data_IF_856011826508
#
_entry.id   IF_856011826508
#
_cell.length_a   1.000
_cell.length_b   1.000
_cell.length_c   1.000
_cell.angle_alpha   90.00
_cell.angle_beta   90.00
_cell.angle_gamma   90.00
#
_symmetry.space_group_name_H-M   'P 1'
#
loop_
_entity.id
_entity.type
_entity.pdbx_description
1 polymer ?
#
# COMPACT_ATOMS: atom_id res chain seq x y z
N UNK A 1 17.03 3.05 10.52
CA UNK A 1 16.90 3.28 9.19
C UNK A 1 18.75 3.31 8.86
N UNK A 2 19.00 2.01 8.37
CA UNK A 2 20.37 2.08 7.64
C UNK A 2 20.21 2.13 6.12
N UNK A 3 19.24 1.76 5.85
CA UNK A 3 19.02 2.13 4.22
C UNK A 3 17.84 2.73 3.70
N UNK A 4 17.65 3.45 2.80
CA UNK A 4 16.50 4.67 2.35
C UNK A 4 16.58 4.17 0.66
N UNK A 5 15.46 4.19 0.32
CA UNK A 5 15.23 4.41 -1.19
C UNK A 5 14.36 5.29 -1.08
N UNK A 6 14.76 6.52 -2.31
CA UNK A 6 14.06 7.87 -2.25
C UNK A 6 13.58 7.69 -3.38
N UNK A 7 12.12 8.31 -3.60
CA UNK A 7 11.73 8.40 -5.22
C UNK A 7 11.77 7.49 -5.71
N UNK A 8 11.47 6.20 -5.62
CA UNK A 8 11.98 5.20 -6.37
C UNK A 8 10.66 4.02 -5.40
N UNK A 9 9.78 4.48 -6.05
CA UNK A 9 8.54 3.34 -5.26
C UNK A 9 8.76 1.79 -6.33
N UNK A 10 9.54 1.91 -7.71
CA UNK A 10 9.30 0.83 -8.51
C UNK A 10 10.58 -0.19 -8.25
N UNK A 11 11.40 0.69 -6.82
CA UNK A 11 12.51 -0.68 -6.42
C UNK A 11 11.68 -1.96 -5.24
N UNK A 12 10.47 -1.55 -4.92
CA UNK A 12 9.60 -2.50 -4.62
C UNK A 12 8.54 -2.86 -5.04
N UNK A 13 7.90 -3.88 -4.42
CA UNK A 13 6.74 -5.00 -4.73
C UNK A 13 6.16 -4.91 -3.71
N UNK A 14 4.80 -4.12 -3.66
CA UNK A 14 3.85 -3.77 -2.75
C UNK A 14 2.75 -4.88 -2.03
N UNK A 15 2.36 -5.74 -3.58
CA UNK A 15 1.49 -6.64 -3.10
C UNK A 15 1.58 -7.53 -1.96
N UNK A 16 0.71 -7.39 -1.31
CA UNK A 16 0.34 -8.79 0.00
C UNK A 16 1.28 -7.79 0.93
N UNK A 17 1.98 -6.64 1.05
CA UNK A 17 2.28 -5.69 2.21
C UNK A 17 1.27 -5.57 2.89
N UNK A 18 1.40 -5.27 4.59
CA UNK A 18 0.60 -4.79 5.51
C UNK A 18 1.30 -3.35 5.77
N UNK A 19 0.44 -2.48 5.45
CA UNK A 19 0.73 -1.09 5.84
C UNK A 19 -0.63 -0.66 7.40
N UNK A 20 0.76 0.23 8.32
CA UNK A 20 0.56 0.50 9.39
C UNK A 20 0.35 2.35 9.49
N UNK A 21 -0.87 2.72 10.29
CA UNK A 21 -0.73 3.86 10.56
C UNK A 21 0.77 4.08 11.54
N UNK A 22 1.07 5.35 11.20
CA UNK A 22 2.03 5.83 12.67
C UNK A 22 1.58 7.28 12.85
N UNK A 23 1.78 7.76 12.09
CA UNK A 23 1.81 9.53 12.03
C UNK A 23 1.14 10.28 10.91
N UNK A 24 0.52 11.18 11.25
CA UNK A 24 0.35 12.46 10.20
C UNK A 24 0.22 13.81 10.54
N UNK A 25 0.85 14.93 9.36
CA UNK A 25 0.74 16.19 10.33
C UNK A 25 -0.16 16.98 8.89
N UNK A 26 0.08 18.23 8.49
CA UNK A 26 -0.43 18.91 7.74
C UNK A 26 0.62 18.58 6.57
N UNK A 27 1.21 18.52 6.17
CA UNK A 27 2.46 17.65 4.95
C UNK A 27 2.76 16.20 4.96
N UNK A 28 3.17 15.42 5.68
CA UNK A 28 3.58 14.22 5.77
C UNK A 28 2.19 12.97 6.33
N UNK A 29 2.05 11.82 5.73
CA UNK A 29 1.92 11.17 6.15
C UNK A 29 2.70 9.68 6.85
N UNK A 30 2.98 9.02 7.34
CA UNK A 30 4.20 8.06 7.63
C UNK A 30 3.40 6.53 8.17
N UNK A 31 3.80 5.84 6.86
CA UNK A 31 2.95 4.60 7.67
C UNK A 31 4.15 3.28 7.78
N UNK A 32 4.19 2.70 8.70
CA UNK A 32 4.94 1.28 8.86
C UNK A 32 4.54 -0.20 8.02
N UNK A 33 5.27 -0.59 6.99
CA UNK A 33 5.10 -1.65 6.12
C UNK A 33 5.84 -2.79 6.50
N UNK A 34 5.33 -3.68 6.33
CA UNK A 34 5.48 -5.26 6.97
C UNK A 34 5.39 -6.12 5.67
N UNK A 35 6.26 -7.17 5.31
CA UNK A 35 5.73 -8.18 4.28
C UNK A 35 6.37 -7.46 2.89
N UNK A 36 6.49 -5.92 2.78
CA UNK A 36 7.30 -5.12 1.91
C UNK A 36 8.32 -5.69 1.50
N UNK A 37 8.49 -6.07 -0.27
CA UNK A 37 9.72 -6.79 -0.64
C UNK A 37 10.51 -5.80 -1.82
N UNK A 38 11.84 -5.68 -1.50
CA UNK A 38 12.86 -4.63 -2.70
C UNK A 38 13.18 -5.97 -3.45
N UNK A 39 13.43 -5.22 -5.12
CA UNK A 39 13.28 -5.82 -6.15
C UNK A 39 15.25 -5.84 -5.60
N UNK A 40 15.61 -7.12 -6.38
CA UNK A 40 17.22 -7.35 -6.08
C UNK A 40 18.41 -6.23 -6.79
N UNK A 41 17.67 -5.51 -8.05
CA UNK A 41 18.10 -4.56 -8.91
C UNK A 41 18.25 -3.30 -8.01
N UNK A 42 17.51 -3.59 -7.27
CA UNK A 42 17.50 -2.35 -6.29
C UNK A 42 18.53 -1.98 -5.71
N UNK A 43 19.53 -0.50 -5.72
CA UNK A 43 20.73 -0.41 -5.47
C UNK A 43 21.42 -0.85 -3.73
N UNK A 44 20.07 -0.76 -2.77
CA UNK A 44 20.42 -1.02 -1.90
C UNK A 44 20.41 -2.24 -1.34
N UNK A 45 19.74 -3.47 -2.45
CA UNK A 45 19.83 -4.74 -1.76
C UNK A 45 20.94 -5.76 -1.79
N UNK A 46 22.05 -5.33 -2.57
CA UNK A 46 23.16 -6.34 -2.67
C UNK A 46 23.25 -7.69 -2.48
N UNK A 47 21.83 -8.26 -3.20
CA UNK A 47 21.55 -9.83 -2.75
C UNK A 47 21.40 -10.17 -4.30
N UNK A 48 21.21 -11.54 -4.78
CA UNK A 48 20.84 -12.34 -5.92
C UNK A 48 19.26 -12.48 -5.85
N UNK A 49 18.63 -12.02 -5.61
CA UNK A 49 17.14 -12.33 -5.47
C UNK A 49 16.19 -11.24 -4.69
N UNK A 50 15.42 -11.05 -5.05
CA UNK A 50 14.38 -10.00 -3.71
C UNK A 50 13.85 -10.64 -3.25
N UNK A 51 13.70 -9.76 -1.84
CA UNK A 51 14.22 -10.08 -0.36
C UNK A 51 12.66 -8.97 0.49
N UNK A 52 11.98 -10.05 1.27
CA UNK A 52 11.30 -9.10 2.06
C UNK A 52 12.03 -8.57 3.02
N UNK A 53 11.86 -7.34 3.49
CA UNK A 53 12.58 -6.20 4.43
C UNK A 53 11.54 -6.64 5.64
N UNK A 54 12.34 -6.43 6.89
CA UNK A 54 12.06 -6.77 8.24
C UNK A 54 10.77 -6.29 8.43
N UNK A 55 10.82 -4.72 8.53
CA UNK A 55 10.01 -3.68 8.88
C UNK A 55 10.45 -2.65 7.94
N UNK A 56 9.80 -1.49 6.92
CA UNK A 56 9.84 -0.50 6.82
C UNK A 56 8.92 0.66 7.16
N UNK A 57 9.45 2.04 6.95
CA UNK A 57 8.64 3.00 7.30
C UNK A 57 9.02 4.07 5.83
N UNK A 58 7.26 3.95 5.52
CA UNK A 58 7.46 4.38 4.47
C UNK A 58 6.41 6.06 4.58
N UNK A 59 7.27 6.95 4.50
CA UNK A 59 6.83 8.48 4.35
C UNK A 59 6.22 9.08 3.24
N UNK A 60 5.57 9.74 3.04
CA UNK A 60 5.17 10.60 2.05
C UNK A 60 5.04 11.85 2.48
N UNK A 61 5.62 12.75 2.03
CA UNK A 61 5.70 14.26 1.94
C UNK A 61 4.96 15.14 1.01
N UNK A 62 4.01 16.04 1.31
CA UNK A 62 2.89 16.58 0.95
C UNK A 62 2.12 16.17 0.57
N UNK A 63 1.48 15.12 1.47
CA UNK A 63 0.32 14.02 1.18
C UNK A 63 -0.54 14.99 0.92
N UNK A 64 -1.53 14.40 0.25
CA UNK A 64 -3.01 14.92 -0.08
C UNK A 64 -3.74 14.03 -0.07
N UNK A 65 -5.02 13.47 0.78
CA UNK A 65 -6.00 12.84 0.11
C UNK A 65 -6.84 13.37 -1.11
N UNK A 66 -7.39 12.38 -2.18
CA UNK A 66 -7.94 13.15 -3.05
C UNK A 66 -9.42 12.02 -3.09
N UNK A 67 -9.44 10.94 -2.92
CA UNK A 67 -10.61 9.92 -2.66
C UNK A 67 -10.68 8.75 -1.56
N UNK A 68 -11.51 8.27 -0.94
CA UNK A 68 -11.89 7.07 -0.69
C UNK A 68 -13.01 6.48 -1.05
N UNK A 69 -12.89 5.39 -1.92
CA UNK A 69 -14.23 4.53 -1.98
C UNK A 69 -14.43 2.99 -1.54
N UNK A 70 -15.36 3.08 -0.68
CA UNK A 70 -14.71 1.84 0.16
C UNK A 70 -15.93 0.64 -1.22
N UNK A 71 -15.13 -0.93 -0.90
CA UNK A 71 -15.93 -2.05 -1.74
C UNK A 71 -17.53 -1.83 -1.39
N UNK A 72 -18.64 -2.37 -2.40
CA UNK A 72 -19.45 -2.93 -2.59
C UNK A 72 -19.49 -4.45 -2.81
N UNK A 73 -20.79 -4.76 -2.52
CA UNK A 73 -21.28 -6.07 -2.36
C UNK A 73 -21.82 -6.06 -4.28
N UNK A 74 -22.15 -7.39 -4.72
CA UNK A 74 -22.12 -7.65 -6.57
C UNK A 74 -22.84 -8.98 -6.42
N UNK A 75 -23.88 -8.16 -6.72
CA UNK A 75 -24.79 -9.32 -7.32
C UNK A 75 -24.68 -9.77 -9.19
N UNK A 76 -24.48 -11.11 -9.38
CA UNK A 76 -24.92 -11.74 -11.02
C UNK A 76 -26.28 -11.45 -11.51
N UNK A 77 -26.74 -10.85 -12.61
CA UNK A 77 -28.14 -10.85 -13.06
C UNK A 77 -28.01 -12.39 -13.92
N UNK A 78 -29.49 -12.96 -14.28
CA UNK A 78 -29.99 -13.68 -15.02
C UNK A 78 -28.86 -13.88 -16.24
N UNK A 79 -28.64 -12.90 -16.75
CA UNK A 79 -27.71 -12.67 -18.31
C UNK A 79 -25.58 -12.79 -18.20
N UNK A 80 -25.63 -12.81 -16.65
CA UNK A 80 -23.84 -13.10 -16.42
C UNK A 80 -23.17 -12.19 -15.64
N UNK A 81 -24.46 -10.37 -16.03
CA UNK A 81 -23.65 -9.32 -15.51
C UNK A 81 -24.02 -9.28 -13.89
N UNK A 82 -22.39 -8.05 -13.65
CA UNK A 82 -21.96 -8.20 -12.47
C UNK A 82 -22.32 -6.34 -12.59
N UNK A 83 -23.18 -6.28 -11.26
CA UNK A 83 -23.77 -5.04 -10.80
C UNK A 83 -23.62 -4.65 -9.42
N UNK A 84 -23.04 -3.88 -8.84
CA UNK A 84 -23.27 -3.21 -7.45
C UNK A 84 -24.49 -3.52 -6.86
N UNK A 85 -24.75 -3.86 -5.61
CA UNK A 85 -26.05 -3.57 -5.14
C UNK A 85 -26.58 -2.98 -4.34
N UNK A 86 -25.43 -2.01 -3.68
CA UNK A 86 -26.15 -0.56 -3.45
C UNK A 86 -24.98 0.52 -4.19
N UNK A 87 -25.41 1.92 -4.48
CA UNK A 87 -24.19 2.96 -5.02
C UNK A 87 -23.22 2.89 -4.40
N UNK A 88 -22.16 2.95 -5.47
CA UNK A 88 -20.60 3.66 -4.76
C UNK A 88 -20.91 4.46 -4.73
N UNK A 89 -20.35 4.83 -3.43
CA UNK A 89 -20.15 6.33 -2.95
C UNK A 89 -18.72 6.74 -2.31
N UNK A 90 -17.87 7.12 -3.12
CA UNK A 90 -16.46 8.18 -3.00
C UNK A 90 -16.67 9.40 -1.85
N UNK A 91 -15.90 9.35 -1.02
CA UNK A 91 -15.60 9.95 0.08
C UNK A 91 -14.28 10.97 -0.25
N UNK A 92 -14.56 12.28 0.05
CA UNK A 92 -13.37 13.17 -0.68
C UNK A 92 -12.67 13.71 0.81
N UNK A 93 -11.46 14.41 0.37
CA UNK A 93 -10.62 15.35 1.17
C UNK A 93 -10.33 14.68 2.89
N UNK A 94 -11.11 15.52 3.74
CA UNK A 94 -10.37 15.23 4.76
C UNK A 94 -11.19 14.07 5.50
N UNK A 95 -12.21 13.70 5.29
CA UNK A 95 -13.02 12.71 5.64
C UNK A 95 -12.19 11.09 4.84
N UNK A 96 -12.30 11.17 3.48
CA UNK A 96 -11.52 10.11 2.59
C UNK A 96 -9.87 10.00 3.49
N UNK A 97 -9.27 10.79 4.12
CA UNK A 97 -7.85 10.68 4.98
C UNK A 97 -8.49 9.79 6.60
N UNK A 98 -9.63 10.27 7.14
CA UNK A 98 -9.99 9.92 8.47
C UNK A 98 -10.08 8.25 7.89
N UNK A 99 -11.26 7.81 6.99
CA UNK A 99 -11.49 6.59 6.44
C UNK A 99 -10.09 6.20 6.20
N UNK A 100 -9.49 6.31 5.68
CA UNK A 100 -7.96 5.59 5.39
C UNK A 100 -7.56 5.84 6.41
N UNK A 101 -6.92 6.43 7.31
CA UNK A 101 -6.06 5.74 8.61
C UNK A 101 -6.92 4.91 9.11
N UNK A 102 -8.16 4.86 9.16
CA UNK A 102 -9.20 4.17 10.41
C UNK A 102 -8.78 2.42 9.86
N UNK A 103 -8.38 2.36 8.44
CA UNK A 103 -8.45 1.40 7.65
C UNK A 103 -6.92 0.42 7.58
N UNK A 104 -5.61 1.66 8.12
CA UNK A 104 -4.32 1.15 8.32
C UNK A 104 -4.06 1.28 9.74
N UNK A 105 -5.02 0.88 10.25
CA UNK A 105 -5.24 0.13 11.82
C UNK A 105 -4.74 1.08 12.52
N UNK A 106 -5.30 2.44 12.66
CA UNK A 106 -5.00 3.16 13.65
C UNK A 106 -5.50 2.35 15.02
N UNK A 107 -6.45 1.46 14.80
CA UNK A 107 -6.96 0.74 16.31
C UNK A 107 -6.59 -0.74 15.91
N UNK A 108 -5.83 -1.54 15.29
CA UNK A 108 -5.04 -2.53 15.51
C UNK A 108 -4.67 -3.11 14.68
N UNK A 109 -4.71 -3.48 13.24
CA UNK A 109 -4.39 -4.57 12.12
C UNK A 109 -3.64 -4.23 10.80
N UNK A 110 -3.74 -3.09 10.58
CA UNK A 110 -3.30 -2.63 9.36
C UNK A 110 -4.10 -3.02 7.94
N UNK A 111 -4.12 -2.13 7.04
CA UNK A 111 -4.66 -2.65 5.52
C UNK A 111 -3.25 -3.30 4.68
N UNK A 112 -3.49 -4.84 4.35
CA UNK A 112 -3.36 -5.51 3.01
C UNK A 112 -3.09 -4.45 1.83
N UNK A 113 -1.74 -4.45 1.53
CA UNK A 113 -2.38 -3.93 0.08
C UNK A 113 -2.10 -4.62 -1.24
N UNK A 114 -3.15 -4.82 -2.09
CA UNK A 114 -3.06 -5.84 -3.40
C UNK A 114 -2.40 -4.67 -4.48
N UNK A 115 -2.87 -3.36 -4.38
CA UNK A 115 -1.81 -2.71 -5.66
C UNK A 115 -2.01 -1.28 -4.71
N UNK A 116 -0.15 -0.55 -5.71
CA UNK A 116 -0.35 0.49 -5.61
C UNK A 116 1.03 0.81 -7.02
N UNK A 117 -0.58 1.63 -7.61
CA UNK A 117 -0.69 2.18 -8.91
C UNK A 117 -0.36 3.87 -8.89
N UNK A 118 0.66 3.97 -9.95
CA UNK A 118 0.54 5.63 -10.53
C UNK A 118 -0.68 5.90 -11.63
N UNK A 119 -1.44 6.53 -11.44
CA UNK A 119 -2.53 6.76 -12.47
C UNK A 119 -2.11 8.10 -13.44
N UNK A 120 -0.84 8.70 -13.12
CA UNK A 120 -0.71 9.97 -13.75
C UNK A 120 -1.55 11.28 -13.06
N UNK A 121 -0.90 12.62 -13.09
CA UNK A 121 -1.05 13.53 -13.31
C UNK A 121 -1.00 13.83 -11.67
N UNK A 122 0.32 13.06 -10.95
CA UNK A 122 0.75 13.12 -9.54
C UNK A 122 -0.22 12.48 -8.81
N UNK A 123 -1.38 11.86 -9.24
CA UNK A 123 -2.10 10.68 -8.62
C UNK A 123 -1.65 9.54 -8.55
N UNK A 124 -1.59 8.72 -7.41
CA UNK A 124 -1.19 7.41 -6.98
C UNK A 124 -2.55 6.72 -6.58
N UNK A 125 -2.64 5.37 -6.51
CA UNK A 125 -3.68 4.59 -6.04
C UNK A 125 -3.52 3.42 -5.34
N UNK A 126 -3.82 3.18 -4.06
CA UNK A 126 -3.96 1.96 -3.27
C UNK A 126 -4.78 1.27 -3.15
N UNK A 127 -5.31 0.04 -3.86
CA UNK A 127 -6.15 -0.98 -3.77
C UNK A 127 -5.64 -1.83 -2.53
N UNK A 128 -6.84 -1.94 -1.46
CA UNK A 128 -6.56 -2.73 -0.29
C UNK A 128 -7.24 -3.33 0.59
N UNK A 129 -7.23 -4.29 1.61
CA UNK A 129 -8.17 -5.01 2.53
C UNK A 129 -7.86 -4.57 4.21
N UNK A 130 -8.90 -4.27 4.80
CA UNK A 130 -8.75 -3.52 6.21
C UNK A 130 -10.01 -4.24 6.82
N UNK A 131 -9.99 -3.34 7.24
CA UNK A 131 -11.95 -3.64 7.87
C UNK A 131 -13.08 -3.69 6.60
N UNK A 132 -12.64 -2.96 6.09
CA UNK A 132 -13.30 -2.90 5.13
C UNK A 132 -12.75 -4.10 3.83
N UNK A 133 -13.61 -5.17 3.71
CA UNK A 133 -13.40 -6.66 3.03
C UNK A 133 -12.33 -5.83 1.25
N UNK A 134 -12.57 -4.54 1.15
CA UNK A 134 -12.08 -4.22 -0.40
C UNK A 134 -12.26 -2.44 -0.37
N UNK A 135 -11.11 -1.71 -0.14
CA UNK A 135 -11.41 -0.25 -0.83
C UNK A 135 -9.85 0.48 -1.50
N UNK A 136 -10.71 1.18 -2.53
CA UNK A 136 -9.32 2.45 -2.75
C UNK A 136 -9.47 3.86 -2.65
N UNK A 137 -8.13 4.05 -2.25
CA UNK A 137 -7.64 5.56 -1.82
C UNK A 137 -6.66 5.85 -3.23
N UNK A 138 -7.50 7.20 -3.11
CA UNK A 138 -6.56 7.74 -4.15
C UNK A 138 -5.61 9.18 -3.68
N UNK A 139 -4.51 9.16 -3.55
CA UNK A 139 -3.83 10.39 -3.06
C UNK A 139 -2.80 10.44 -4.02
N UNK A 140 -1.97 12.07 -3.15
CA UNK A 140 -0.73 12.72 -3.96
C UNK A 140 0.04 13.03 -2.92
N UNK A 141 1.36 13.00 -3.52
CA UNK A 141 2.46 13.23 -2.56
C UNK A 141 3.66 14.16 -3.86
N UNK A 142 4.58 15.02 -3.02
CA UNK A 142 5.43 15.42 -3.70
C UNK A 142 6.89 14.34 -3.73
N UNK A 143 6.77 13.86 -2.51
CA UNK A 143 7.90 12.63 -2.42
C UNK A 143 7.56 11.66 -1.65
N UNK A 144 8.18 10.27 -1.63
CA UNK A 144 8.64 8.88 -1.34
C UNK A 144 9.72 8.43 -0.72
N UNK A 145 10.18 8.21 0.48
CA UNK A 145 10.83 7.51 1.54
C UNK A 145 10.49 6.45 1.48
N UNK A 146 11.70 5.50 1.72
CA UNK A 146 11.17 4.09 2.12
C UNK A 146 12.53 3.95 3.14
N UNK A 147 12.51 3.58 3.78
CA UNK A 147 13.36 3.19 5.18
C UNK A 147 13.73 1.91 5.62
N UNK A 148 14.56 1.13 5.64
CA UNK A 148 14.74 0.04 6.44
C UNK A 148 15.67 -0.35 6.99
N UNK A 149 15.94 -1.18 8.11
CA UNK A 149 17.33 -1.66 8.73
C UNK A 149 17.91 -2.52 8.55
N UNK A 150 16.78 -3.57 8.45
CA UNK A 150 17.27 -5.39 8.04
C UNK A 150 16.65 -5.61 6.81
N UNK A 151 17.01 -6.65 5.80
CA UNK A 151 16.54 -7.42 4.73
C UNK A 151 16.44 -9.35 5.66
N UNK A 152 14.93 -9.87 5.42
CA UNK A 152 14.51 -10.55 6.39
C UNK A 152 14.85 -11.43 5.69
N UNK A 153 14.03 -12.37 4.64
CA UNK A 153 14.52 -13.60 3.66
C UNK A 153 13.93 -13.11 2.39
N UNK A 154 14.76 -13.96 1.47
CA UNK A 154 13.73 -14.01 -0.03
C UNK A 154 12.29 -13.69 0.03
N UNK A 155 11.57 -13.07 -0.88
CA UNK A 155 10.32 -12.95 -0.93
C UNK A 155 9.56 -13.73 -1.34
N UNK A 156 8.12 -13.72 -1.06
CA UNK A 156 7.20 -15.23 -0.81
C UNK A 156 7.29 -15.62 -2.07
N UNK A 157 7.28 -15.00 -3.62
CA UNK A 157 7.24 -15.31 -4.60
C UNK A 157 8.40 -16.12 -5.24
N UNK A 158 9.28 -15.65 -4.89
CA UNK A 158 10.47 -16.36 -4.85
C UNK A 158 10.71 -17.83 -3.93
N UNK A 159 10.75 -17.55 -2.89
CA UNK A 159 10.18 -18.95 -1.70
C UNK A 159 9.21 -19.96 -2.67
N UNK A 160 8.03 -19.19 -3.09
CA UNK A 160 7.58 -20.20 -3.95
C UNK A 160 7.57 -21.01 -5.05
N UNK A 161 8.78 -19.99 -6.10
CA UNK A 161 9.43 -20.55 -7.03
C UNK A 161 10.46 -21.56 -6.83
N UNK A 162 10.96 -21.94 -5.65
CA UNK A 162 12.32 -22.31 -4.93
C UNK A 162 11.45 -23.60 -4.19
N UNK A 163 10.26 -23.77 -3.71
CA UNK A 163 9.25 -24.64 -3.39
C UNK A 163 9.83 -24.76 -1.72
N UNK A 164 9.51 -23.37 -0.91
CA UNK A 164 9.62 -23.13 -0.13
C UNK A 164 8.99 -22.99 1.09
N UNK A 165 7.61 -23.12 0.60
CA UNK A 165 6.33 -22.68 0.59
C UNK A 165 5.33 -23.26 0.02
#
# INVERSE_FOLDING_TARGET
MKYQSVNRPRDFEFHDSVWRFVSHDSNTLVVQAKELNIHKNAAQADVDCDMEVLLAQITFTNWKPISFTPGVAWKTDEQGNSHPISPIVSYTGEQAAELFFHELGYDAYGATILEFEHLGDNIWEVNCCGDEPWFEMQFSFSDIAIEWDELFRPAWYVRHERGEI
#
